data_IF_282984587902
#
_entry.id   IF_282984587902
#
_cell.length_a   1.000
_cell.length_b   1.000
_cell.length_c   1.000
_cell.angle_alpha   90.00
_cell.angle_beta   90.00
_cell.angle_gamma   90.00
#
_symmetry.space_group_name_H-M   'P 1'
#
loop_
_entity.id
_entity.type
_entity.pdbx_description
1 polymer ?
#
# COMPACT_ATOMS: atom_id res chain seq x y z
N UNK A 1 31.27 -13.24 47.95
CA UNK A 1 31.03 -14.17 47.07
C UNK A 1 29.62 -14.00 46.87
N UNK A 2 29.00 -14.48 47.81
CA UNK A 2 27.61 -15.16 47.56
C UNK A 2 26.65 -14.16 47.54
N UNK A 3 26.92 -12.62 48.67
CA UNK A 3 26.36 -12.07 47.75
C UNK A 3 26.44 -10.99 46.56
N UNK A 4 27.35 -11.12 46.14
CA UNK A 4 27.05 -10.64 44.66
C UNK A 4 26.26 -10.98 43.23
N UNK A 5 25.80 -12.21 43.37
CA UNK A 5 25.31 -13.27 43.00
C UNK A 5 23.94 -12.63 42.87
N UNK A 6 23.33 -12.06 44.17
CA UNK A 6 22.18 -11.88 44.37
C UNK A 6 22.06 -10.50 44.11
N UNK A 7 22.14 -9.75 44.47
CA UNK A 7 22.86 -8.53 43.57
C UNK A 7 22.04 -8.17 41.72
N UNK A 8 23.45 -9.54 41.20
CA UNK A 8 23.00 -9.12 39.86
C UNK A 8 21.64 -9.68 39.45
N UNK A 9 21.20 -11.16 40.11
CA UNK A 9 19.94 -11.48 40.30
C UNK A 9 19.00 -10.34 39.88
N UNK A 10 18.65 -9.68 41.30
CA UNK A 10 17.85 -8.84 41.06
C UNK A 10 17.85 -7.75 40.42
N UNK A 11 18.81 -7.36 39.76
CA UNK A 11 19.01 -5.99 38.81
C UNK A 11 18.25 -6.71 37.64
N UNK A 12 19.01 -7.71 37.03
CA UNK A 12 17.70 -8.80 35.89
C UNK A 12 16.63 -8.82 36.07
N UNK A 13 16.14 -9.28 37.41
CA UNK A 13 14.92 -9.21 37.07
C UNK A 13 14.09 -7.75 36.72
N UNK A 14 14.86 -6.77 37.37
CA UNK A 14 14.42 -5.21 37.06
C UNK A 14 14.44 -4.55 36.37
N UNK A 15 15.77 -4.80 35.14
CA UNK A 15 15.43 -4.67 33.97
C UNK A 15 14.51 -5.21 32.94
N UNK A 16 13.55 -6.48 32.94
CA UNK A 16 12.76 -6.75 32.39
C UNK A 16 11.36 -6.82 32.49
N UNK A 17 11.13 -5.35 33.56
CA UNK A 17 10.20 -4.94 34.25
C UNK A 17 9.40 -3.87 33.50
N UNK A 18 10.38 -3.57 32.20
CA UNK A 18 9.97 -1.99 31.69
C UNK A 18 9.94 -2.28 29.97
N UNK A 19 9.87 -3.34 29.39
CA UNK A 19 9.13 -3.58 28.23
C UNK A 19 7.96 -2.93 28.17
N UNK A 20 7.33 -1.56 27.57
CA UNK A 20 6.67 -1.13 27.85
C UNK A 20 5.67 -1.90 26.63
N UNK A 21 4.79 -2.72 26.91
CA UNK A 21 3.32 -3.17 26.07
C UNK A 21 3.22 -1.80 25.61
N UNK A 22 3.98 -1.65 23.87
CA UNK A 22 3.81 -1.28 23.07
C UNK A 22 2.28 -1.77 22.30
N UNK A 23 1.20 -1.09 21.80
CA UNK A 23 -0.07 -1.46 21.59
C UNK A 23 0.90 -2.13 20.07
N UNK A 24 0.46 -3.41 19.68
CA UNK A 24 1.17 -4.44 18.68
C UNK A 24 0.29 -3.49 17.03
N UNK A 25 1.70 -3.13 16.39
CA UNK A 25 1.21 -2.43 15.18
C UNK A 25 0.71 -3.45 14.11
N UNK A 26 -0.07 -2.92 13.31
CA UNK A 26 -0.94 -3.19 12.22
C UNK A 26 0.05 -4.56 11.79
N UNK A 27 1.16 -3.99 11.29
CA UNK A 27 2.31 -5.40 10.27
C UNK A 27 2.67 -6.46 11.03
N UNK A 28 3.04 -6.22 12.67
CA UNK A 28 3.63 -7.06 13.52
C UNK A 28 2.41 -8.31 13.56
N UNK A 29 0.64 -7.53 14.33
CA UNK A 29 -0.82 -8.42 13.73
C UNK A 29 -0.88 -9.29 12.56
N UNK A 30 -0.06 -8.75 11.39
CA UNK A 30 -0.20 -9.21 10.19
C UNK A 30 0.86 -10.20 9.78
N UNK A 31 2.21 -10.30 10.38
CA UNK A 31 3.16 -11.31 10.36
C UNK A 31 2.74 -12.55 11.77
N UNK A 32 2.04 -12.05 12.51
CA UNK A 32 1.46 -13.02 13.44
C UNK A 32 0.73 -14.05 12.79
N UNK A 33 -0.37 -13.61 12.01
CA UNK A 33 -1.54 -14.22 11.59
C UNK A 33 -0.86 -15.25 10.37
N UNK A 34 -0.05 -14.73 9.67
CA UNK A 34 1.25 -15.44 8.82
C UNK A 34 1.65 -16.64 9.40
N UNK A 35 2.14 -16.45 10.52
CA UNK A 35 3.17 -17.14 11.14
C UNK A 35 1.88 -18.44 11.74
N UNK A 36 0.87 -18.04 11.95
CA UNK A 36 -0.30 -18.76 12.65
C UNK A 36 -0.62 -20.24 11.29
N UNK A 37 -0.92 -18.98 10.23
CA UNK A 37 -0.93 -19.90 9.11
C UNK A 37 -0.32 -20.90 8.63
N UNK A 38 1.27 -20.47 8.76
CA UNK A 38 2.02 -21.61 8.75
C UNK A 38 2.13 -22.76 9.48
N UNK A 39 2.35 -22.58 10.95
CA UNK A 39 2.69 -23.42 11.81
C UNK A 39 1.33 -24.36 11.67
N UNK A 40 0.28 -23.92 11.54
CA UNK A 40 -1.23 -24.80 11.18
C UNK A 40 -1.57 -25.34 9.92
N UNK A 41 -0.38 -25.60 9.08
CA UNK A 41 -0.04 -25.49 7.44
C UNK A 41 -1.83 -25.29 6.77
N UNK A 42 -2.52 -24.00 7.03
CA UNK A 42 -3.33 -22.94 6.24
C UNK A 42 -3.21 -22.68 5.02
N UNK A 43 -2.84 -22.64 3.92
CA UNK A 43 -2.62 -22.77 2.57
C UNK A 43 -3.36 -21.51 2.11
N UNK A 44 -3.16 -20.52 2.79
CA UNK A 44 -4.50 -19.36 2.79
C UNK A 44 -3.78 -18.28 1.85
N UNK A 45 -2.65 -18.23 1.43
CA UNK A 45 -1.68 -17.16 0.81
C UNK A 45 -1.47 -16.50 2.11
N UNK A 46 -1.39 -14.74 1.57
CA UNK A 46 -0.85 -13.86 2.30
C UNK A 46 -1.92 -12.91 2.43
N UNK A 47 -1.66 -12.22 3.76
CA UNK A 47 -3.18 -11.34 4.22
C UNK A 47 -3.30 -10.15 3.16
N UNK A 48 -4.77 -10.13 2.92
CA UNK A 48 -5.73 -9.19 2.21
C UNK A 48 -5.83 -8.14 2.77
N UNK A 49 -6.29 -8.49 3.92
CA UNK A 49 -6.68 -7.20 4.71
C UNK A 49 -6.35 -6.99 6.53
N UNK A 50 -5.64 -5.87 7.00
CA UNK A 50 -5.69 -6.21 8.62
C UNK A 50 -6.67 -4.94 9.15
N UNK A 51 -7.61 -5.00 9.83
CA UNK A 51 -8.38 -4.11 10.89
C UNK A 51 -8.20 -3.86 12.16
N UNK A 52 -8.53 -2.90 12.54
CA UNK A 52 -8.27 -2.32 13.96
C UNK A 52 -8.20 -2.83 14.75
N UNK A 53 -7.58 -3.45 16.36
CA UNK A 53 -8.38 -3.73 17.23
C UNK A 53 -9.86 -3.72 17.55
N UNK A 54 -10.35 -4.96 17.95
CA UNK A 54 -11.64 -4.39 18.33
C UNK A 54 -12.79 -5.69 19.08
N UNK A 55 -13.55 -5.50 19.48
CA UNK A 55 -14.07 -6.55 20.92
C UNK A 55 -14.10 -7.90 20.51
N UNK A 56 -13.38 -8.81 21.09
CA UNK A 56 -13.69 -10.28 21.11
C UNK A 56 -14.56 -11.00 21.76
N UNK A 57 -15.53 -11.48 22.53
CA UNK A 57 -16.38 -12.05 23.28
C UNK A 57 -15.11 -13.02 23.84
N UNK A 58 -14.93 -12.76 25.34
CA UNK A 58 -14.22 -13.16 26.52
C UNK A 58 -12.66 -13.33 26.39
N UNK A 59 -12.70 -11.95 25.55
CA UNK A 59 -10.46 -11.64 25.28
C UNK A 59 -10.65 -10.08 24.96
N UNK A 60 -8.65 -10.09 24.63
CA UNK A 60 -9.05 -8.68 24.61
C UNK A 60 -9.22 -8.27 23.04
N UNK A 61 -9.27 -6.76 22.93
CA UNK A 61 -9.28 -6.32 21.89
C UNK A 61 -8.57 -6.91 20.52
N UNK A 62 -8.45 -7.53 19.33
CA UNK A 62 -7.95 -8.32 18.57
C UNK A 62 -8.02 -7.83 17.23
N UNK A 63 -6.59 -7.28 16.58
CA UNK A 63 -6.86 -6.99 15.57
C UNK A 63 -7.22 -8.53 14.96
N UNK A 64 -7.68 -7.92 13.23
CA UNK A 64 -8.15 -8.59 12.42
C UNK A 64 -7.77 -8.96 11.44
N UNK A 65 -7.16 -10.16 11.00
CA UNK A 65 -6.05 -10.28 9.28
C UNK A 65 -7.14 -11.30 8.62
N UNK A 66 -7.40 -10.68 7.56
CA UNK A 66 -8.30 -11.28 6.77
C UNK A 66 -7.55 -11.64 5.41
N UNK A 67 -7.86 -13.07 4.92
CA UNK A 67 -7.02 -13.84 3.85
C UNK A 67 -7.86 -13.86 2.32
N UNK A 68 -7.10 -14.16 0.96
CA UNK A 68 -8.18 -14.73 0.32
C UNK A 68 -9.61 -15.60 0.32
N UNK A 69 -10.42 -14.69 0.30
CA UNK A 69 -11.56 -16.52 0.70
C UNK A 69 -11.52 -17.72 0.07
N UNK A 70 -11.89 -18.83 0.67
CA UNK A 70 -11.75 -20.01 0.31
C UNK A 70 -12.76 -20.22 -0.82
N UNK A 71 -12.48 -21.52 -1.51
CA UNK A 71 -13.14 -21.64 -2.57
C UNK A 71 -14.49 -22.03 -3.07
N UNK A 72 -15.18 -22.01 -1.40
CA UNK A 72 -16.03 -21.93 -1.31
C UNK A 72 -17.22 -20.18 -0.63
N UNK A 73 -16.18 -19.65 -1.05
CA UNK A 73 -16.29 -17.92 -0.79
C UNK A 73 -16.73 -17.76 1.14
N UNK A 74 -16.12 -19.04 1.44
CA UNK A 74 -16.16 -19.08 3.23
C UNK A 74 -14.57 -18.34 3.91
N UNK A 75 -15.12 -17.23 4.50
CA UNK A 75 -14.08 -16.16 4.58
C UNK A 75 -12.94 -16.95 5.38
N UNK A 76 -11.66 -16.31 4.88
CA UNK A 76 -10.67 -16.84 5.81
C UNK A 76 -9.71 -15.45 6.57
N UNK A 77 -10.09 -15.78 8.04
CA UNK A 77 -9.71 -15.11 9.09
C UNK A 77 -8.84 -15.59 10.56
N UNK A 78 -7.99 -14.53 10.68
CA UNK A 78 -7.21 -14.88 11.80
C UNK A 78 -7.39 -13.25 12.77
N UNK A 79 -7.58 -14.40 14.35
CA UNK A 79 -7.65 -12.85 15.14
C UNK A 79 -6.22 -12.92 15.78
N UNK A 80 -5.82 -11.61 16.63
CA UNK A 80 -4.33 -11.71 16.43
C UNK A 80 -4.71 -10.13 17.95
N UNK A 81 -4.52 -10.84 19.55
CA UNK A 81 -4.46 -10.21 20.49
C UNK A 81 -3.84 -8.95 20.78
N UNK A 82 -4.00 -7.84 20.88
CA UNK A 82 -3.75 -6.44 20.16
C UNK A 82 -2.61 -5.86 21.40
N UNK A 83 -2.80 -6.79 22.89
CA UNK A 83 -2.15 -6.55 23.79
C UNK A 83 -0.70 -7.88 23.89
N UNK A 84 -1.29 -9.26 23.27
CA UNK A 84 0.33 -10.12 23.71
C UNK A 84 0.17 -10.29 22.32
N UNK A 85 -0.65 -10.24 21.39
CA UNK A 85 0.40 -11.03 19.74
C UNK A 85 0.00 -12.07 19.94
N UNK A 86 -0.79 -13.14 20.37
CA UNK A 86 -1.09 -14.49 20.39
C UNK A 86 -2.14 -14.40 19.03
N UNK A 87 -1.78 -14.99 18.31
CA UNK A 87 -2.77 -15.20 16.96
C UNK A 87 -3.88 -16.73 16.62
N UNK A 88 -4.94 -16.71 16.72
CA UNK A 88 -5.72 -17.52 16.48
C UNK A 88 -7.02 -17.53 15.65
N UNK A 89 -7.99 -18.32 15.37
CA UNK A 89 -8.82 -18.43 14.93
C UNK A 89 -10.02 -17.79 15.29
N UNK A 90 -11.23 -17.53 14.90
CA UNK A 90 -12.39 -17.19 15.53
C UNK A 90 -12.87 -17.79 16.26
N UNK A 91 -13.81 -17.43 16.94
CA UNK A 91 -14.70 -18.07 18.63
C UNK A 91 -15.59 -18.17 17.75
N UNK A 92 -16.39 -19.69 17.57
CA UNK A 92 -17.97 -19.74 17.60
C UNK A 92 -18.57 -18.58 17.65
N UNK A 93 -19.33 -17.98 16.56
CA UNK A 93 -20.31 -16.77 16.62
C UNK A 93 -19.47 -15.78 16.90
N UNK A 94 -18.19 -15.60 16.62
CA UNK A 94 -17.55 -14.51 16.11
C UNK A 94 -18.40 -13.61 15.01
N UNK A 95 -18.84 -12.41 14.90
CA UNK A 95 -19.17 -11.86 13.93
C UNK A 95 -18.02 -11.26 13.15
N UNK A 96 -17.79 -12.00 11.60
CA UNK A 96 -16.12 -11.35 11.28
C UNK A 96 -16.41 -9.61 10.70
N UNK A 97 -15.64 -8.84 11.19
CA UNK A 97 -15.89 -7.87 10.68
C UNK A 97 -15.19 -7.08 9.71
N UNK A 98 -16.29 -6.34 8.95
CA UNK A 98 -16.18 -6.30 7.46
C UNK A 98 -15.43 -4.75 7.89
N UNK A 99 -14.34 -4.15 7.66
CA UNK A 99 -14.15 -2.74 7.14
C UNK A 99 -15.01 -2.11 6.86
N UNK A 100 -16.22 -1.18 6.89
CA UNK A 100 -16.98 -0.65 6.66
C UNK A 100 -16.53 0.16 5.52
N UNK A 101 -17.29 -0.48 4.26
CA UNK A 101 -17.32 -0.37 3.07
C UNK A 101 -17.14 1.20 2.96
N UNK A 102 -15.65 1.50 3.03
CA UNK A 102 -15.43 3.25 3.20
C UNK A 102 -16.64 3.53 2.13
N UNK A 103 -17.96 4.43 2.38
CA UNK A 103 -18.18 4.97 1.05
C UNK A 103 -16.94 5.58 0.26
N UNK A 104 -16.85 4.86 -0.95
CA UNK A 104 -15.80 5.32 -1.90
C UNK A 104 -15.46 6.23 -1.81
N UNK A 105 -14.41 6.15 -0.85
CA UNK A 105 -13.87 7.59 -0.77
C UNK A 105 -13.41 8.55 -1.75
N UNK A 106 -14.70 9.53 -2.00
CA UNK A 106 -15.52 9.95 -3.34
C UNK A 106 -14.22 10.25 -4.09
N UNK A 107 -13.36 9.40 -5.18
CA UNK A 107 -12.03 9.43 -5.28
C UNK A 107 -11.65 10.93 -5.68
N UNK A 108 -10.58 11.33 -4.36
CA UNK A 108 -11.31 12.74 -4.27
C UNK A 108 -11.44 13.92 -5.04
N UNK A 109 -12.90 13.71 -5.97
CA UNK A 109 -13.89 14.01 -6.86
C UNK A 109 -12.55 14.24 -7.55
N UNK A 110 -11.51 13.06 -8.64
CA UNK A 110 -10.22 13.53 -9.21
C UNK A 110 -10.78 14.85 -10.23
N UNK A 111 -9.68 15.63 -9.54
CA UNK A 111 -10.19 17.28 -10.03
C UNK A 111 -10.59 16.88 -11.47
N UNK A 112 -11.35 17.17 -11.93
CA UNK A 112 -11.90 16.82 -13.71
C UNK A 112 -10.51 17.36 -14.50
N UNK A 113 -9.90 16.80 -14.96
CA UNK A 113 -9.24 16.64 -16.34
C UNK A 113 -9.35 17.65 -16.93
N UNK A 114 -9.02 18.47 -17.22
CA UNK A 114 -8.97 20.27 -18.09
C UNK A 114 -8.12 19.85 -19.02
N UNK A 115 -8.64 20.01 -20.21
CA UNK A 115 -7.78 19.84 -21.37
C UNK A 115 -7.20 20.98 -21.57
N UNK A 116 -5.98 20.40 -22.00
CA UNK A 116 -4.55 22.34 -22.08
C UNK A 116 -3.64 21.86 -23.14
N UNK A 117 -2.32 22.17 -22.86
CA UNK A 117 -1.06 22.52 -23.90
C UNK A 117 -0.44 21.25 -23.22
N UNK A 118 -0.28 21.25 -21.76
CA UNK A 118 0.45 20.56 -21.33
C UNK A 118 0.43 18.93 -21.11
N UNK A 119 1.86 18.91 -20.89
CA UNK A 119 1.92 17.29 -20.27
C UNK A 119 2.94 17.32 -19.38
N UNK A 120 2.70 16.28 -17.88
CA UNK A 120 3.90 16.42 -17.09
C UNK A 120 5.00 14.87 -17.42
N UNK A 121 6.39 15.04 -17.99
CA UNK A 121 7.43 14.47 -18.14
C UNK A 121 7.65 13.26 -17.55
N UNK A 122 7.80 12.41 -16.78
CA UNK A 122 7.96 11.60 -15.73
C UNK A 122 9.07 10.57 -15.75
N UNK A 123 9.56 10.09 -16.96
CA UNK A 123 10.74 9.56 -17.80
C UNK A 123 11.28 9.98 -18.66
N UNK A 124 12.18 11.00 -18.82
CA UNK A 124 13.03 11.82 -20.28
C UNK A 124 12.49 10.16 -21.44
N UNK A 125 11.87 11.09 -22.75
CA UNK A 125 12.37 10.54 -23.53
C UNK A 125 13.80 10.33 -24.43
N UNK A 126 14.18 8.94 -24.19
CA UNK A 126 15.23 8.73 -25.34
C UNK A 126 14.54 7.77 -26.70
N UNK A 127 15.74 8.29 -27.22
CA UNK A 127 15.69 8.01 -28.67
C UNK A 127 16.18 6.27 -28.96
N UNK A 128 15.18 5.58 -29.46
CA UNK A 128 15.91 3.95 -29.99
C UNK A 128 15.71 3.37 -28.86
N UNK A 129 14.76 3.18 -27.93
CA UNK A 129 14.54 2.38 -27.25
C UNK A 129 13.94 1.27 -27.81
N UNK A 130 14.17 -0.07 -26.88
CA UNK A 130 14.40 -1.49 -27.72
C UNK A 130 12.55 -2.09 -27.30
N UNK A 131 12.53 -2.82 -27.72
CA UNK A 131 11.01 -3.61 -27.20
C UNK A 131 11.00 -3.84 -25.78
N UNK A 132 11.67 -4.11 -25.59
CA UNK A 132 12.15 -4.70 -23.99
C UNK A 132 12.13 -3.68 -22.76
N UNK A 133 13.14 -2.25 -23.20
CA UNK A 133 13.00 -0.98 -22.39
C UNK A 133 11.39 -0.32 -22.64
N UNK A 134 11.21 -0.38 -24.31
CA UNK A 134 9.19 -0.01 -24.61
C UNK A 134 7.99 -0.67 -23.38
N UNK A 135 8.64 -2.25 -23.28
CA UNK A 135 7.62 -2.66 -22.37
C UNK A 135 7.63 -2.61 -21.26
N UNK A 136 8.70 -2.20 -20.63
CA UNK A 136 8.95 -1.54 -18.98
C UNK A 136 8.32 -0.23 -18.74
N UNK A 137 8.19 0.43 -20.00
CA UNK A 137 7.51 1.72 -19.84
C UNK A 137 6.09 1.60 -19.84
N UNK A 138 5.60 0.15 -20.47
CA UNK A 138 4.63 0.21 -20.51
C UNK A 138 3.85 -0.28 -19.42
N UNK A 139 4.70 -1.50 -18.75
CA UNK A 139 4.37 -2.42 -17.10
C UNK A 139 4.35 -0.67 -16.37
N UNK A 140 5.53 -0.06 -16.27
CA UNK A 140 5.60 1.02 -15.26
C UNK A 140 4.06 2.01 -15.04
N UNK A 141 3.66 2.61 -16.99
CA UNK A 141 2.48 3.42 -16.55
C UNK A 141 1.47 2.96 -16.00
N UNK A 142 1.14 1.58 -16.24
CA UNK A 142 0.25 0.70 -15.49
C UNK A 142 0.27 0.62 -14.35
N UNK A 143 1.17 0.00 -13.57
CA UNK A 143 1.96 0.52 -12.27
C UNK A 143 1.57 1.67 -11.76
N UNK A 144 1.76 2.85 -12.74
CA UNK A 144 1.24 3.90 -11.87
C UNK A 144 -0.12 4.22 -12.10
N UNK A 145 -0.91 3.65 -12.89
CA UNK A 145 -2.30 3.99 -12.81
C UNK A 145 -3.05 3.18 -12.55
N UNK A 146 -2.65 2.02 -11.88
CA UNK A 146 -3.14 1.03 -10.74
C UNK A 146 -2.93 1.96 -8.91
N UNK A 147 -1.98 2.63 -9.35
CA UNK A 147 -1.49 3.31 -7.67
C UNK A 147 -2.47 4.97 -7.72
N UNK A 148 -2.27 5.57 -9.05
CA UNK A 148 -3.21 6.51 -9.15
C UNK A 148 -4.81 6.19 -8.86
N UNK A 149 -5.23 5.42 -9.42
CA UNK A 149 -6.86 5.08 -9.25
C UNK A 149 -7.45 4.60 -7.43
N UNK A 150 -6.14 4.25 -7.05
CA UNK A 150 -6.37 3.66 -5.33
C UNK A 150 -5.85 5.18 -4.55
N UNK A 151 -5.19 5.94 -5.04
CA UNK A 151 -4.61 7.17 -4.21
C UNK A 151 -5.90 8.41 -4.77
N UNK A 152 -6.36 8.43 -5.67
CA UNK A 152 -7.45 9.62 -6.03
C UNK A 152 -6.79 10.33 -7.25
N UNK A 153 -6.12 10.21 -8.06
CA UNK A 153 -5.42 10.60 -9.18
C UNK A 153 -5.94 10.18 -10.19
N UNK A 154 -6.07 10.58 -11.46
CA UNK A 154 -6.94 10.63 -12.66
C UNK A 154 -5.50 9.36 -13.27
N UNK A 155 -5.76 8.09 -13.90
CA UNK A 155 -4.71 7.06 -14.45
C UNK A 155 -4.93 7.65 -15.73
N UNK A 156 -4.06 8.86 -15.93
CA UNK A 156 -3.60 9.23 -17.52
C UNK A 156 -2.01 8.70 -18.19
N UNK A 157 -1.36 8.19 -16.72
CA UNK A 157 0.35 7.50 -17.57
C UNK A 157 -0.12 6.99 -18.66
N UNK A 158 0.99 7.26 -20.01
CA UNK A 158 1.26 6.76 -20.93
C UNK A 158 2.09 6.63 -21.35
N UNK A 159 2.87 5.97 -22.27
CA UNK A 159 4.24 5.79 -22.60
C UNK A 159 4.00 6.97 -23.75
N UNK A 160 4.86 7.86 -24.15
CA UNK A 160 4.73 8.83 -25.36
C UNK A 160 5.63 8.77 -26.07
N UNK A 161 5.89 9.12 -27.46
CA UNK A 161 6.68 9.36 -28.43
C UNK A 161 6.46 11.02 -28.90
N UNK A 162 8.02 11.48 -28.89
CA UNK A 162 7.85 12.79 -28.73
C UNK A 162 8.24 13.20 -30.40
N UNK A 163 7.84 14.11 -31.22
CA UNK A 163 7.85 14.32 -32.80
C UNK A 163 9.30 13.84 -32.99
N UNK A 164 10.77 13.60 -32.06
CA UNK A 164 11.97 13.81 -32.45
C UNK A 164 11.71 12.14 -32.51
N UNK A 165 11.09 11.60 -32.41
CA UNK A 165 10.82 9.93 -32.16
C UNK A 165 11.01 9.71 -30.83
N UNK A 166 11.37 9.95 -30.10
CA UNK A 166 12.27 9.73 -28.49
C UNK A 166 10.80 9.29 -27.69
N UNK A 167 11.41 8.12 -27.25
CA UNK A 167 10.42 7.58 -26.25
C UNK A 167 10.30 7.51 -24.88
N UNK A 168 9.19 8.31 -24.16
CA UNK A 168 9.50 8.44 -22.40
C UNK A 168 7.58 7.94 -21.63
N UNK A 169 8.21 8.38 -20.64
CA UNK A 169 6.66 8.41 -19.86
C UNK A 169 6.35 9.42 -19.89
N UNK A 170 5.23 9.80 -19.42
CA UNK A 170 4.41 11.15 -19.48
C UNK A 170 2.99 11.11 -18.57
N UNK A 171 2.08 11.84 -17.91
CA UNK A 171 0.85 11.91 -17.37
C UNK A 171 -0.02 13.24 -18.28
N UNK A 172 -1.05 12.51 -18.68
CA UNK A 172 -1.82 13.79 -19.55
C UNK A 172 -1.65 13.34 -20.81
N UNK A 173 -0.94 12.45 -21.17
CA UNK A 173 -0.80 12.89 -22.96
C UNK A 173 -1.69 11.43 -23.25
N UNK A 174 -2.59 12.37 -24.45
CA UNK A 174 -3.41 11.84 -25.13
C UNK A 174 -3.56 12.11 -26.77
N UNK A 175 -2.98 11.78 -27.38
CA UNK A 175 -2.02 11.79 -28.83
C UNK A 175 -1.75 13.52 -28.95
N UNK A 176 -2.16 13.74 -29.44
CA UNK A 176 -1.96 15.34 -29.70
C UNK A 176 -2.32 16.54 -28.99
N UNK A 177 -2.70 16.13 -28.04
CA UNK A 177 -3.06 16.93 -26.51
C UNK A 177 -2.39 16.11 -24.92
N UNK A 178 -2.49 17.58 -24.58
CA UNK A 178 -2.07 17.61 -23.08
C UNK A 178 -3.33 17.79 -21.89
N UNK A 179 -3.27 18.33 -20.96
CA UNK A 179 -3.86 18.39 -20.16
C UNK A 179 -3.43 20.17 -19.67
N UNK A 180 -4.46 20.46 -18.94
CA UNK A 180 -4.14 21.86 -18.45
C UNK A 180 -2.98 21.33 -16.78
N UNK A 181 -2.15 22.37 -16.71
CA UNK A 181 -1.08 22.25 -16.01
C UNK A 181 -1.45 22.18 -14.32
N UNK A 182 -1.30 20.91 -13.88
CA UNK A 182 -1.90 20.74 -12.30
C UNK A 182 -0.89 20.66 -11.21
N UNK A 183 -0.05 21.28 -10.62
CA UNK A 183 1.17 21.24 -9.48
C UNK A 183 0.63 19.98 -8.91
N UNK A 184 -0.62 19.45 -8.49
CA UNK A 184 -0.79 18.62 -7.44
C UNK A 184 -0.75 17.40 -7.92
N UNK A 185 -0.63 16.97 -9.29
CA UNK A 185 -0.08 15.62 -9.86
C UNK A 185 2.10 15.87 -9.74
N UNK A 186 2.44 17.10 -9.92
CA UNK A 186 3.57 17.11 -9.02
C UNK A 186 3.64 16.43 -7.88
N UNK A 187 3.23 16.80 -6.77
CA UNK A 187 3.07 16.53 -5.60
C UNK A 187 2.53 15.06 -5.77
N UNK A 188 1.61 14.58 -6.37
CA UNK A 188 1.36 13.32 -5.72
C UNK A 188 2.48 12.30 -6.56
N UNK A 189 3.02 12.56 -7.61
CA UNK A 189 4.21 12.04 -8.14
C UNK A 189 5.67 11.53 -6.98
N UNK A 190 5.33 12.74 -6.43
CA UNK A 190 6.74 12.55 -5.43
C UNK A 190 6.72 11.79 -4.42
N UNK A 191 5.70 12.38 -3.29
CA UNK A 191 5.05 11.62 -2.29
C UNK A 191 4.52 10.34 -2.45
N UNK A 192 3.51 9.53 -3.47
CA UNK A 192 2.84 8.40 -4.02
C UNK A 192 3.60 7.59 -4.42
N UNK A 193 4.07 8.58 -6.07
CA UNK A 193 4.76 7.42 -7.14
C UNK A 193 6.57 7.43 -7.04
N UNK A 194 6.98 8.12 -6.06
CA UNK A 194 7.96 7.83 -5.81
C UNK A 194 9.30 8.49 -6.66
N UNK A 195 8.67 9.43 -7.72
CA UNK A 195 9.12 9.96 -9.11
C UNK A 195 10.10 11.10 -8.62
N UNK A 196 11.46 11.12 -8.59
CA UNK A 196 12.58 12.29 -8.24
C UNK A 196 12.44 13.76 -9.49
N UNK A 197 12.19 13.12 -10.51
CA UNK A 197 12.77 14.09 -11.94
C UNK A 197 10.89 14.09 -12.54
N UNK A 198 10.33 15.16 -12.32
CA UNK A 198 9.36 15.34 -12.95
C UNK A 198 9.25 17.17 -13.62
N UNK A 199 8.89 17.09 -14.74
CA UNK A 199 8.77 18.31 -15.54
C UNK A 199 7.65 18.39 -16.49
N UNK A 200 6.77 19.91 -16.20
CA UNK A 200 5.78 19.97 -17.18
C UNK A 200 6.38 20.37 -18.34
N UNK A 201 5.61 19.94 -19.94
CA UNK A 201 6.05 20.54 -21.15
C UNK A 201 4.84 20.98 -21.53
N UNK A 202 5.35 22.04 -22.53
CA UNK A 202 3.60 22.59 -23.18
C UNK A 202 4.11 22.11 -24.89
N UNK A 203 2.77 21.24 -25.32
CA UNK A 203 3.08 21.06 -27.09
C UNK A 203 2.23 22.14 -27.40
N UNK A 204 2.43 23.52 -27.09
CA UNK A 204 2.04 24.56 -28.21
C UNK A 204 3.08 24.29 -29.33
N UNK A 205 2.46 24.54 -30.24
CA UNK A 205 3.90 25.07 -31.59
C UNK A 205 4.55 26.51 -31.02
N UNK A 206 5.93 26.27 -31.34
CA UNK A 206 6.49 27.10 -31.29
C UNK A 206 7.09 28.11 -32.73
#
# INVERSE_FOLDING_TARGET
MRWLLTAVLLAWITFSGCNQNRPLAAHDARSAAENLCQRERLDWGDAVQTLAPGPVPGRHDAWQVAFAPASDGSPRVVLVDGVTGWAGLPPPGYEIRRQPRGEPVAAPAAAAVVDGPWILVVEEPLPGLDAAATGRLTREAARLNDLATRTGLWPLFSVHTDRAGRTGLAYGWQGDRGIARDDSVVDWAKHRGGLKETRWVDLSPK
#
